data_IF_131862631338
#
_entry.id   IF_131862631338
#
_cell.length_a   1.000
_cell.length_b   1.000
_cell.length_c   1.000
_cell.angle_alpha   90.00
_cell.angle_beta   90.00
_cell.angle_gamma   90.00
#
_symmetry.space_group_name_H-M   'P 1'
#
loop_
_entity.id
_entity.type
_entity.pdbx_description
1 polymer ?
#
# COMPACT_ATOMS: atom_id res chain seq x y z
N UNK A 1 0.36 46.35 -19.48
CA UNK A 1 -1.26 46.01 -18.54
C UNK A 1 -1.24 45.10 -17.79
N UNK A 2 -1.59 44.73 -16.49
CA UNK A 2 -2.02 43.43 -15.62
C UNK A 2 -1.29 43.73 -14.47
N UNK A 3 -1.80 44.44 -13.12
CA UNK A 3 -1.05 44.97 -12.15
C UNK A 3 -1.16 43.69 -11.21
N UNK A 4 0.21 43.39 -10.20
CA UNK A 4 0.12 42.65 -9.21
C UNK A 4 -0.61 43.29 -8.00
N UNK A 5 -1.41 43.17 -7.47
CA UNK A 5 -2.67 43.28 -6.48
C UNK A 5 -1.66 43.09 -5.16
N UNK A 6 -2.04 44.10 -4.01
CA UNK A 6 -1.28 44.10 -2.78
C UNK A 6 -2.23 43.47 -1.63
N UNK A 7 -2.33 42.24 -1.81
CA UNK A 7 -2.72 41.55 -0.55
C UNK A 7 -1.62 41.69 0.89
N UNK A 8 -1.32 42.61 1.30
CA UNK A 8 -0.32 43.19 2.39
C UNK A 8 -1.03 42.12 3.75
N UNK A 9 0.17 42.03 4.20
CA UNK A 9 0.85 42.12 5.30
C UNK A 9 0.23 42.17 6.55
N UNK A 10 -1.19 42.51 7.27
CA UNK A 10 -2.27 42.72 7.62
C UNK A 10 -2.46 41.33 8.60
N UNK A 11 -2.66 40.27 8.22
CA UNK A 11 -3.16 39.06 9.04
C UNK A 11 -2.48 38.84 9.79
N UNK A 12 -0.86 38.74 9.67
CA UNK A 12 -0.22 37.96 10.53
C UNK A 12 0.44 38.74 11.75
N UNK A 13 0.65 40.10 11.08
CA UNK A 13 0.78 41.16 12.90
C UNK A 13 -0.33 41.47 13.64
N UNK A 14 -1.37 41.01 13.08
CA UNK A 14 -2.59 40.60 13.76
C UNK A 14 -3.00 39.58 14.84
N UNK A 15 -2.55 38.40 14.22
CA UNK A 15 -2.55 37.38 14.90
C UNK A 15 -1.18 37.04 16.24
N UNK A 16 -0.12 37.84 15.42
CA UNK A 16 1.03 37.22 16.73
C UNK A 16 0.56 38.58 17.87
N UNK A 17 -0.16 39.54 17.43
CA UNK A 17 -0.65 40.47 18.62
C UNK A 17 -1.88 39.92 19.36
N UNK A 18 -2.75 39.49 18.50
CA UNK A 18 -3.72 38.54 19.28
C UNK A 18 -3.08 37.14 20.26
N UNK A 19 -2.10 36.56 19.69
CA UNK A 19 -1.60 35.31 20.94
C UNK A 19 -0.65 36.38 22.34
N UNK A 20 -0.03 37.42 21.68
CA UNK A 20 0.59 38.08 22.59
C UNK A 20 -0.68 38.68 23.76
N UNK A 21 -1.58 38.81 23.60
CA UNK A 21 -3.14 39.54 24.29
C UNK A 21 -3.31 38.38 24.85
N UNK A 22 -3.68 37.15 24.53
CA UNK A 22 -3.87 35.81 25.28
C UNK A 22 -3.18 35.19 25.73
N UNK A 23 -1.51 35.51 26.09
CA UNK A 23 -0.43 35.25 26.81
C UNK A 23 -0.63 36.35 28.08
N UNK A 24 -1.00 37.71 27.66
CA UNK A 24 -0.62 38.88 28.59
C UNK A 24 -2.20 38.82 29.81
N UNK A 25 -3.18 38.55 28.69
CA UNK A 25 -4.58 38.04 29.93
C UNK A 25 -4.41 37.03 30.74
N UNK A 26 -3.73 35.70 30.59
CA UNK A 26 -3.47 34.87 31.32
C UNK A 26 -2.65 35.12 32.72
N UNK A 27 -2.33 36.16 31.83
CA UNK A 27 -0.68 36.42 33.50
C UNK A 27 -1.47 37.66 34.28
N UNK A 28 -2.66 38.16 33.89
CA UNK A 28 -3.30 39.75 34.76
C UNK A 28 -4.53 39.17 34.98
N UNK A 29 -4.83 37.88 35.01
CA UNK A 29 -6.01 37.48 35.81
C UNK A 29 -5.62 36.34 37.07
N UNK A 30 -4.03 36.10 37.23
CA UNK A 30 -3.19 35.60 38.47
C UNK A 30 -2.76 36.77 39.31
N UNK A 31 -3.22 37.34 39.48
CA UNK A 31 -2.41 38.48 40.34
C UNK A 31 -3.55 39.03 42.00
N UNK A 32 -3.26 38.12 42.91
CA UNK A 32 -3.92 38.24 44.15
C UNK A 32 -4.10 36.79 44.90
N UNK A 33 -3.76 35.95 44.85
CA UNK A 33 -4.15 34.67 45.52
C UNK A 33 -2.50 34.26 45.55
N UNK A 34 -2.40 33.58 46.49
CA UNK A 34 -1.04 32.75 46.91
C UNK A 34 -1.54 31.26 46.01
N UNK A 35 -0.63 31.57 45.44
CA UNK A 35 -0.15 30.33 44.26
C UNK A 35 0.04 29.19 45.95
N UNK A 36 -0.60 27.62 45.40
CA UNK A 36 -0.59 26.57 46.02
C UNK A 36 0.48 25.88 44.68
N UNK A 37 1.83 25.98 45.04
CA UNK A 37 2.82 25.45 44.81
C UNK A 37 2.84 23.57 44.41
N UNK A 38 1.46 23.74 43.76
CA UNK A 38 1.03 22.16 42.84
C UNK A 38 0.83 22.36 41.74
N UNK A 39 2.34 21.51 40.99
CA UNK A 39 2.91 20.78 40.03
C UNK A 39 1.70 21.06 38.68
N UNK A 40 2.60 22.32 38.05
CA UNK A 40 3.34 22.73 36.76
C UNK A 40 3.72 21.40 36.85
N UNK A 41 3.12 19.92 36.01
CA UNK A 41 3.67 19.00 35.83
C UNK A 41 5.23 19.06 34.64
N UNK A 42 6.05 19.42 35.19
CA UNK A 42 7.75 19.91 35.19
C UNK A 42 7.93 17.95 35.08
N UNK A 43 7.65 17.66 33.76
CA UNK A 43 8.32 16.37 33.45
C UNK A 43 9.39 16.26 33.84
N UNK A 44 10.55 15.05 34.65
CA UNK A 44 11.65 15.54 34.72
C UNK A 44 12.40 15.23 33.33
N UNK A 45 13.57 15.80 33.26
CA UNK A 45 14.57 15.44 31.97
C UNK A 45 15.05 14.61 31.61
N UNK A 46 14.72 13.13 32.13
CA UNK A 46 14.68 11.78 32.29
C UNK A 46 13.49 11.44 31.38
N UNK A 47 11.91 11.48 32.12
CA UNK A 47 10.72 11.26 31.62
C UNK A 47 10.90 12.03 29.86
N UNK A 48 11.33 13.06 29.51
CA UNK A 48 11.79 13.51 28.13
C UNK A 48 11.98 13.00 27.61
N UNK A 49 13.46 12.56 27.69
CA UNK A 49 14.79 11.61 27.08
C UNK A 49 13.70 10.10 26.83
N UNK A 50 12.91 9.85 27.74
CA UNK A 50 12.36 8.85 27.85
C UNK A 50 11.31 8.25 26.91
N UNK A 51 10.42 9.32 26.49
CA UNK A 51 9.36 9.66 25.82
C UNK A 51 10.08 10.31 24.41
N UNK A 52 11.15 10.79 24.32
CA UNK A 52 11.58 10.73 22.68
C UNK A 52 12.46 9.68 22.35
N UNK A 53 13.14 8.83 22.66
CA UNK A 53 13.46 7.18 22.52
C UNK A 53 12.35 6.67 22.26
N UNK A 54 11.26 6.58 22.41
CA UNK A 54 9.94 5.90 22.75
C UNK A 54 8.93 6.47 21.26
N UNK A 55 9.50 7.90 21.38
CA UNK A 55 8.87 8.29 19.95
C UNK A 55 10.09 7.95 18.67
N UNK A 56 10.80 8.13 18.35
CA UNK A 56 11.72 7.70 17.77
C UNK A 56 11.90 6.34 17.02
N UNK A 57 11.82 5.42 18.19
CA UNK A 57 11.26 4.06 18.04
C UNK A 57 10.21 4.01 17.15
N UNK A 58 8.84 4.10 17.98
CA UNK A 58 7.68 4.21 17.02
C UNK A 58 8.24 4.55 15.74
N UNK A 59 8.62 5.64 15.41
CA UNK A 59 8.68 6.22 14.29
C UNK A 59 9.73 5.21 13.30
N UNK A 60 11.03 4.73 13.42
CA UNK A 60 11.74 4.18 12.99
C UNK A 60 11.01 2.46 12.77
N UNK A 61 9.86 2.07 13.86
CA UNK A 61 9.27 1.14 13.68
C UNK A 61 8.32 1.16 12.44
N UNK A 62 7.79 2.30 12.21
CA UNK A 62 6.55 2.76 11.17
C UNK A 62 6.83 2.40 9.73
N UNK A 63 8.10 3.60 9.92
CA UNK A 63 8.69 3.50 8.38
C UNK A 63 9.43 2.05 7.87
N UNK A 64 10.03 1.07 8.89
CA UNK A 64 10.34 -0.17 8.70
C UNK A 64 8.73 -0.77 7.80
N UNK A 65 8.21 -0.76 8.92
CA UNK A 65 6.26 -1.51 8.23
C UNK A 65 6.25 -0.76 7.02
N UNK A 66 5.87 0.45 6.79
CA UNK A 66 5.58 1.36 5.57
C UNK A 66 7.07 0.65 4.28
N UNK A 67 8.40 0.63 4.64
CA UNK A 67 9.02 0.06 3.54
C UNK A 67 8.87 -1.53 3.12
N UNK A 68 8.31 -2.20 4.18
CA UNK A 68 8.16 -3.77 3.34
C UNK A 68 6.98 -3.73 2.85
N UNK A 69 5.81 -2.51 3.13
CA UNK A 69 4.53 -2.79 2.41
C UNK A 69 4.66 -2.62 0.66
N UNK A 70 5.55 -1.19 0.80
CA UNK A 70 5.89 -0.86 -0.35
C UNK A 70 6.69 -1.81 -1.10
N UNK A 71 7.54 -2.37 -0.68
CA UNK A 71 8.64 -3.49 -1.68
C UNK A 71 7.69 -4.23 -1.76
N UNK A 72 6.54 -5.11 -0.79
CA UNK A 72 5.70 -6.44 -1.54
C UNK A 72 4.86 -6.13 -2.46
N UNK A 73 4.08 -4.78 -2.20
CA UNK A 73 2.95 -4.27 -3.16
C UNK A 73 3.54 -3.83 -4.23
N UNK A 74 4.26 -3.03 -4.74
CA UNK A 74 4.95 -3.13 -5.69
C UNK A 74 5.10 -3.74 -7.12
N UNK A 75 5.34 -4.78 -6.77
CA UNK A 75 5.37 -5.88 -7.81
C UNK A 75 4.56 -6.34 -8.21
N UNK A 76 3.73 -6.69 -7.34
CA UNK A 76 1.87 -6.46 -7.74
C UNK A 76 1.25 -5.37 -8.76
N UNK A 77 1.27 -4.21 -8.47
CA UNK A 77 1.14 -3.25 -9.45
C UNK A 77 2.02 -2.94 -10.83
N UNK A 78 3.14 -3.32 -10.55
CA UNK A 78 4.37 -3.31 -11.75
C UNK A 78 3.74 -4.49 -12.52
N UNK A 79 3.10 -5.76 -12.19
CA UNK A 79 3.10 -7.16 -12.96
C UNK A 79 1.23 -6.75 -13.42
N UNK A 80 0.37 -6.21 -12.63
CA UNK A 80 -1.09 -5.88 -13.00
C UNK A 80 -0.71 -4.91 -14.31
N UNK A 81 -0.12 -3.98 -14.40
CA UNK A 81 0.58 -2.98 -14.88
C UNK A 81 1.21 -3.56 -16.48
N UNK A 82 1.55 -4.39 -16.20
CA UNK A 82 2.53 -5.13 -17.49
C UNK A 82 1.01 -5.74 -18.07
N UNK A 83 0.08 -7.12 -17.30
CA UNK A 83 -0.91 -7.89 -17.82
C UNK A 83 -2.00 -6.59 -18.65
N UNK A 84 -1.90 -5.27 -18.00
CA UNK A 84 -3.05 -4.28 -18.90
C UNK A 84 -2.52 -4.16 -19.83
N UNK A 85 -1.63 -3.75 -20.09
CA UNK A 85 -0.59 -2.84 -21.42
C UNK A 85 -0.63 -4.28 -22.47
N UNK A 86 -0.80 -5.83 -22.29
CA UNK A 86 -0.39 -6.63 -22.73
C UNK A 86 -1.89 -7.18 -23.46
N UNK A 87 -2.78 -6.89 -22.70
CA UNK A 87 -4.25 -6.72 -23.05
C UNK A 87 -5.05 -5.66 -23.61
N UNK A 88 -4.52 -4.99 -23.51
CA UNK A 88 -4.95 -3.27 -24.50
C UNK A 88 -4.24 -3.83 -26.18
N UNK A 89 -3.48 -4.73 -26.37
CA UNK A 89 -3.55 -4.84 -27.52
C UNK A 89 -3.77 -6.14 -28.08
N UNK A 90 -4.22 -5.73 -29.51
CA UNK A 90 -5.48 -6.32 -30.40
C UNK A 90 -4.79 -8.16 -30.98
N UNK A 91 -5.42 -9.27 -31.27
CA UNK A 91 -5.07 -10.66 -31.11
C UNK A 91 -4.15 -10.64 -32.57
N UNK A 92 -3.33 -10.97 -32.50
CA UNK A 92 -2.42 -10.88 -34.15
C UNK A 92 -3.41 -11.87 -34.89
N UNK A 93 -4.11 -11.53 -36.29
CA UNK A 93 -4.80 -12.06 -36.53
C UNK A 93 -4.39 -13.51 -37.40
N UNK A 94 -2.94 -13.50 -37.67
CA UNK A 94 -2.23 -14.81 -38.38
C UNK A 94 -1.25 -15.28 -38.84
N UNK A 95 -0.68 -15.74 -37.31
CA UNK A 95 0.12 -16.59 -36.84
C UNK A 95 -0.34 -18.28 -37.00
N UNK A 96 -0.39 -19.54 -37.32
CA UNK A 96 -0.32 -20.53 -36.77
C UNK A 96 -0.40 -20.59 -34.99
N UNK A 97 -0.70 -20.02 -34.42
CA UNK A 97 -0.58 -20.39 -32.67
C UNK A 97 -0.98 -21.73 -32.88
N UNK A 98 0.25 -22.38 -32.01
CA UNK A 98 -0.18 -23.57 -31.30
C UNK A 98 -1.42 -23.47 -30.62
N UNK A 99 -2.71 -24.74 -30.29
CA UNK A 99 -4.34 -24.11 -29.94
C UNK A 99 -3.87 -24.16 -28.71
N UNK A 100 -4.70 -23.32 -28.07
CA UNK A 100 -4.44 -23.07 -26.95
C UNK A 100 -3.44 -22.05 -26.00
N UNK A 101 -2.39 -21.72 -27.01
CA UNK A 101 -1.49 -20.82 -26.29
C UNK A 101 -1.59 -19.81 -25.26
N UNK A 102 -2.59 -19.18 -25.75
CA UNK A 102 -3.16 -18.02 -25.03
C UNK A 102 -3.65 -18.69 -23.99
N UNK A 103 -4.47 -19.58 -23.53
CA UNK A 103 -4.81 -19.70 -22.25
C UNK A 103 -3.71 -20.81 -21.67
N UNK A 104 -2.53 -20.81 -21.83
CA UNK A 104 -1.38 -21.13 -21.54
C UNK A 104 -0.68 -19.74 -20.76
N UNK A 105 -0.70 -19.14 -21.62
CA UNK A 105 -0.18 -17.56 -21.33
C UNK A 105 -1.36 -16.98 -20.12
N UNK A 106 -2.24 -17.07 -20.10
CA UNK A 106 -3.14 -16.59 -18.82
C UNK A 106 -2.89 -17.29 -17.75
N UNK A 107 -3.05 -18.49 -17.93
CA UNK A 107 -2.65 -20.02 -17.07
C UNK A 107 -1.52 -18.77 -15.99
N UNK A 108 -0.22 -18.86 -16.97
CA UNK A 108 1.25 -19.22 -16.15
C UNK A 108 1.01 -17.41 -15.56
N UNK A 109 0.66 -16.33 -16.29
CA UNK A 109 0.42 -15.02 -16.00
C UNK A 109 -0.39 -14.93 -14.91
N UNK A 110 -1.10 -15.35 -14.59
CA UNK A 110 -2.34 -16.04 -13.15
C UNK A 110 -1.63 -16.32 -11.89
N UNK A 111 -0.69 -17.43 -12.51
CA UNK A 111 -0.21 -18.19 -11.40
C UNK A 111 0.66 -16.63 -10.74
N UNK A 112 1.79 -16.72 -11.63
CA UNK A 112 2.65 -15.43 -11.20
C UNK A 112 2.13 -14.38 -10.32
N UNK A 113 0.85 -13.76 -10.50
CA UNK A 113 -0.32 -12.68 -9.75
C UNK A 113 -0.32 -12.85 -8.36
N UNK A 114 -0.84 -14.60 -8.56
CA UNK A 114 -1.42 -15.17 -7.30
C UNK A 114 -0.41 -15.70 -6.28
N UNK A 115 0.81 -15.96 -6.97
CA UNK A 115 2.24 -15.95 -6.27
C UNK A 115 2.78 -14.48 -5.51
N UNK A 116 2.64 -13.54 -6.29
CA UNK A 116 2.94 -12.32 -5.90
C UNK A 116 2.01 -11.79 -4.91
N UNK A 117 0.68 -12.01 -4.46
CA UNK A 117 -0.59 -11.39 -3.94
C UNK A 117 -0.05 -12.65 -2.58
N UNK A 118 0.24 -13.78 -3.02
CA UNK A 118 0.73 -14.37 -1.34
C UNK A 118 1.52 -14.16 -0.59
N UNK A 119 2.45 -13.74 -1.17
CA UNK A 119 3.83 -13.25 -0.84
C UNK A 119 3.20 -11.79 -0.25
N UNK A 120 2.34 -11.11 -0.59
CA UNK A 120 2.59 -9.78 -0.11
C UNK A 120 1.29 -9.88 0.93
N UNK A 121 0.25 -10.56 0.91
CA UNK A 121 -0.41 -11.16 2.22
C UNK A 121 0.07 -12.11 3.53
N UNK A 122 1.21 -12.85 3.12
CA UNK A 122 2.16 -13.63 4.06
C UNK A 122 3.09 -12.41 4.59
N UNK A 123 3.62 -11.48 4.45
CA UNK A 123 4.34 -10.26 5.11
C UNK A 123 3.70 -9.17 5.68
N UNK A 124 2.49 -9.67 5.98
CA UNK A 124 1.32 -8.58 6.43
C UNK A 124 0.84 -9.06 7.90
N UNK A 125 -0.31 -8.60 8.27
CA UNK A 125 -1.40 -8.94 9.49
C UNK A 125 -1.61 -10.34 9.48
N UNK A 126 -1.71 -10.98 8.10
CA UNK A 126 -2.00 -12.08 7.58
C UNK A 126 -0.84 -13.51 7.81
N UNK A 127 0.21 -12.82 8.47
CA UNK A 127 1.30 -14.43 8.57
C UNK A 127 0.97 -15.75 8.75
N UNK A 128 -0.18 -15.10 10.10
CA UNK A 128 -0.47 -16.02 11.06
C UNK A 128 -1.32 -17.51 10.34
N UNK A 129 -2.21 -16.46 9.70
CA UNK A 129 -3.20 -17.41 8.91
C UNK A 129 -3.33 -17.77 7.33
N UNK A 130 -2.50 -18.99 7.27
CA UNK A 130 -2.25 -19.37 5.67
C UNK A 130 -3.16 -19.64 4.87
N UNK A 131 -4.25 -20.04 5.55
CA UNK A 131 -5.89 -20.33 5.02
C UNK A 131 -6.56 -19.00 4.27
N UNK A 132 -6.08 -18.24 5.02
CA UNK A 132 -6.68 -16.94 4.50
C UNK A 132 -5.75 -16.22 3.74
N UNK A 133 -4.42 -16.18 3.69
CA UNK A 133 -3.34 -15.90 3.04
C UNK A 133 -3.92 -16.54 1.06
N UNK A 134 -3.93 -17.42 1.26
CA UNK A 134 -4.11 -18.26 0.24
C UNK A 134 -5.34 -17.76 -0.54
N UNK A 135 -6.52 -17.89 0.36
CA UNK A 135 -8.18 -17.06 -0.52
C UNK A 135 -8.11 -15.67 -1.24
N UNK A 136 -7.44 -14.94 -0.06
CA UNK A 136 -7.51 -13.89 -0.59
C UNK A 136 -6.68 -13.77 -1.73
N UNK A 137 -5.89 -14.17 -1.98
CA UNK A 137 -5.16 -14.29 -2.98
C UNK A 137 -5.20 -14.80 -4.37
N UNK A 138 -6.23 -15.60 -4.30
CA UNK A 138 -6.97 -16.13 -5.10
C UNK A 138 -7.74 -15.06 -5.84
N UNK A 139 -8.80 -14.82 -4.68
CA UNK A 139 -9.88 -14.32 -4.73
C UNK A 139 -9.28 -12.71 -5.59
N UNK A 140 -8.14 -12.36 -5.52
CA UNK A 140 -8.14 -11.04 -5.53
C UNK A 140 -7.60 -11.11 -6.78
N UNK A 141 -6.38 -12.37 -7.48
CA UNK A 141 -6.28 -12.61 -8.52
C UNK A 141 -7.38 -12.96 -9.01
N UNK A 142 -8.52 -13.51 -9.42
CA UNK A 142 -9.71 -13.68 -10.21
C UNK A 142 -10.16 -12.61 -10.42
N UNK A 143 -10.30 -11.96 -9.46
CA UNK A 143 -10.74 -10.50 -9.33
C UNK A 143 -10.25 -9.30 -10.60
N UNK A 144 -8.65 -9.33 -10.66
CA UNK A 144 -8.16 -9.09 -11.28
C UNK A 144 -8.44 -9.81 -13.29
N UNK A 145 -8.61 -10.69 -13.11
CA UNK A 145 -8.58 -11.56 -14.24
C UNK A 145 -10.26 -11.12 -14.93
N UNK A 146 -10.91 -11.12 -14.16
CA UNK A 146 -12.20 -10.54 -14.15
C UNK A 146 -12.62 -9.36 -15.04
N UNK A 147 -11.72 -8.35 -14.04
CA UNK A 147 -11.65 -7.40 -14.90
C UNK A 147 -10.87 -6.69 -16.09
N UNK A 148 -10.33 -7.96 -16.11
CA UNK A 148 -9.02 -7.70 -17.75
C UNK A 148 -9.91 -8.13 -18.76
N UNK A 149 -10.89 -9.27 -18.68
CA UNK A 149 -11.90 -10.16 -19.42
C UNK A 149 -12.78 -8.61 -19.75
N UNK A 150 -13.01 -8.08 -19.09
CA UNK A 150 -14.12 -6.84 -19.26
C UNK A 150 -13.53 -5.59 -19.92
N UNK A 151 -12.22 -5.65 -19.39
CA UNK A 151 -11.58 -4.53 -20.26
C UNK A 151 -11.16 -4.99 -21.88
N UNK A 152 -11.20 -6.31 -22.16
CA UNK A 152 -10.61 -6.59 -23.02
C UNK A 152 -12.29 -6.88 -24.28
N UNK A 153 -13.13 -6.90 -23.27
CA UNK A 153 -14.05 -6.83 -24.12
C UNK A 153 -14.67 -5.43 -24.95
N UNK A 154 -13.64 -3.99 -24.85
CA UNK A 154 -13.74 -2.77 -25.00
C UNK A 154 -12.34 -2.79 -25.91
N UNK A 155 -11.57 -3.80 -26.30
CA UNK A 155 -10.54 -3.42 -26.76
C UNK A 155 -11.14 -4.03 -28.56
N UNK A 156 -10.98 -3.03 -29.26
CA UNK A 156 -10.93 -3.57 -30.63
C UNK A 156 -10.36 -4.41 -31.06
N UNK A 157 -10.56 -5.83 -32.11
CA UNK A 157 -10.28 -6.90 -32.16
C UNK A 157 -9.58 -7.73 -31.21
N UNK A 158 -10.69 -7.53 -30.28
CA UNK A 158 -10.22 -8.46 -28.71
C UNK A 158 -11.87 -9.22 -28.80
N UNK A 159 -11.05 -10.12 -28.24
CA UNK A 159 -12.07 -10.93 -27.86
C UNK A 159 -12.50 -12.07 -26.52
N UNK A 160 -13.12 -11.06 -25.39
CA UNK A 160 -13.32 -11.52 -24.56
C UNK A 160 -13.66 -13.00 -24.48
N UNK A 161 -12.54 -14.03 -23.39
CA UNK A 161 -13.17 -15.28 -23.37
C UNK A 161 -13.65 -15.42 -22.20
N UNK A 162 -14.33 -16.36 -21.79
CA UNK A 162 -15.07 -17.08 -20.61
C UNK A 162 -13.83 -17.79 -20.40
N UNK A 163 -13.54 -18.97 -21.02
CA UNK A 163 -12.14 -19.35 -20.64
C UNK A 163 -10.80 -18.95 -20.31
N UNK A 164 -10.68 -18.44 -20.86
CA UNK A 164 -9.35 -17.35 -20.33
C UNK A 164 -9.59 -16.84 -18.97
N UNK A 165 -10.80 -16.57 -17.75
CA UNK A 165 -10.99 -16.53 -17.26
C UNK A 165 -10.45 -17.66 -16.25
N UNK A 166 -11.34 -18.50 -16.71
CA UNK A 166 -10.87 -20.24 -15.94
C UNK A 166 -9.55 -20.39 -15.87
N UNK A 167 -8.48 -20.37 -17.18
CA UNK A 167 -7.37 -20.40 -16.70
C UNK A 167 -6.84 -19.03 -16.02
N UNK A 168 -7.46 -18.06 -16.08
CA UNK A 168 -6.97 -17.07 -15.01
C UNK A 168 -7.08 -17.75 -13.38
N UNK A 169 -8.11 -18.22 -13.46
CA UNK A 169 -8.82 -18.80 -11.74
C UNK A 169 -7.50 -19.95 -11.74
N UNK A 170 -7.49 -21.05 -12.38
CA UNK A 170 -6.55 -22.20 -12.47
C UNK A 170 -5.23 -21.82 -12.25
N UNK A 171 -4.48 -20.73 -13.03
CA UNK A 171 -3.77 -20.14 -12.83
C UNK A 171 -3.04 -19.71 -11.32
N UNK A 172 -3.77 -18.78 -10.90
CA UNK A 172 -3.51 -18.50 -9.42
C UNK A 172 -3.86 -19.79 -8.46
N UNK A 173 -4.53 -20.61 -8.28
CA UNK A 173 -4.92 -21.69 -7.76
C UNK A 173 -3.73 -22.35 -7.72
N UNK A 174 -3.00 -22.76 -8.81
CA UNK A 174 -2.01 -23.50 -8.72
C UNK A 174 -0.29 -23.05 -8.26
N UNK A 175 -0.22 -21.73 -9.05
CA UNK A 175 0.86 -20.72 -8.21
C UNK A 175 0.75 -20.71 -6.96
N UNK A 176 -0.40 -20.24 -6.18
CA UNK A 176 -0.17 -19.76 -4.43
C UNK A 176 -0.14 -21.39 -4.19
N UNK A 177 -0.40 -22.70 -4.25
CA UNK A 177 -0.45 -23.66 -3.96
C UNK A 177 1.07 -24.12 -3.85
N UNK A 178 1.56 -24.38 -5.08
CA UNK A 178 3.25 -24.69 -5.35
C UNK A 178 4.06 -24.00 -4.43
N UNK A 179 3.97 -22.44 -4.46
CA UNK A 179 4.90 -21.44 -4.00
C UNK A 179 4.08 -21.65 -2.40
N UNK A 180 3.24 -21.60 -1.84
CA UNK A 180 3.08 -22.21 -0.60
C UNK A 180 4.11 -23.44 0.16
N UNK A 181 3.59 -24.78 -0.76
CA UNK A 181 4.00 -25.96 -0.38
C UNK A 181 5.70 -25.59 -0.47
N UNK A 182 6.36 -25.39 -1.46
CA UNK A 182 6.97 -25.37 -1.96
C UNK A 182 8.53 -24.44 -1.70
N UNK A 183 8.02 -23.49 -1.46
CA UNK A 183 9.12 -22.19 -2.00
C UNK A 183 9.01 -21.23 -0.53
N UNK A 184 8.08 -21.51 0.16
CA UNK A 184 8.13 -21.17 1.55
C UNK A 184 9.19 -21.99 2.68
N UNK A 185 9.13 -23.38 2.49
CA UNK A 185 10.12 -23.91 2.68
C UNK A 185 11.85 -24.03 2.59
N UNK A 186 11.90 -23.67 1.61
CA UNK A 186 13.09 -22.48 1.59
C UNK A 186 13.90 -21.41 3.06
N UNK A 187 14.92 -22.34 4.00
CA UNK A 187 14.68 -21.28 4.62
C UNK A 187 15.63 -20.17 3.60
N UNK A 188 15.16 -18.55 4.26
CA UNK A 188 15.73 -17.85 3.72
C UNK A 188 16.59 -17.50 4.91
N UNK A 189 18.20 -18.06 4.35
CA UNK A 189 19.51 -17.55 5.26
C UNK A 189 19.17 -16.30 5.60
N UNK A 190 18.95 -15.74 6.47
CA UNK A 190 18.96 -14.52 7.23
C UNK A 190 20.70 -14.13 7.44
N UNK A 191 21.23 -13.59 6.34
CA UNK A 191 22.30 -13.12 6.99
C UNK A 191 22.87 -12.42 8.39
N UNK A 192 22.95 -13.19 9.12
CA UNK A 192 23.41 -12.30 10.80
C UNK A 192 24.17 -11.17 10.49
#
# INVERSE_FOLDING_TARGET
>A
MGAAGPFSLYGAASLKNMLQKIRRVRYHSEGEGRLPAGDINFLPPASLKAQRSQRENNISKSTKVFKKFIYYWLPILIYCFLIFIQSSYPSPESIPALPYIDKILHFIAYAVLGVLFFRAYRTQRFKENINLAIMLSIISSSLYGLSDEVHQYFVPSRNADIMDFFADVAGSICGVYIFNRFLLKIPIRSKK
#
